data_IF_848458168684
#
_entry.id   IF_848458168684
#
_cell.length_a   1.000
_cell.length_b   1.000
_cell.length_c   1.000
_cell.angle_alpha   90.00
_cell.angle_beta   90.00
_cell.angle_gamma   90.00
#
_symmetry.space_group_name_H-M   'P 1'
#
loop_
_entity.id
_entity.type
_entity.pdbx_description
1 polymer ?
#
# COMPACT_ATOMS: atom_id res chain seq x y z
N UNK A 1 22.31 0.25 -7.87
CA UNK A 1 20.87 0.08 -7.68
C UNK A 1 20.64 0.48 -5.93
N UNK A 2 19.40 1.40 -6.50
CA UNK A 2 19.23 1.57 -5.18
C UNK A 2 18.96 0.79 -4.39
N UNK A 3 18.76 0.50 -3.51
CA UNK A 3 18.23 -0.35 -2.46
C UNK A 3 16.83 -0.30 -1.83
N UNK A 4 16.34 -1.25 -2.90
CA UNK A 4 14.88 -0.96 -3.07
C UNK A 4 14.06 -1.31 -1.57
N UNK A 5 13.49 -0.22 -1.08
CA UNK A 5 12.85 -0.36 0.12
C UNK A 5 11.57 -1.31 0.05
N UNK A 6 10.77 -1.72 -1.15
CA UNK A 6 10.04 -2.12 -1.67
C UNK A 6 9.23 -3.12 -0.82
N UNK A 7 10.44 -4.46 -0.37
CA UNK A 7 10.01 -5.52 -0.03
C UNK A 7 10.08 -5.40 1.57
N UNK A 8 10.51 -4.21 1.69
CA UNK A 8 10.56 -3.28 3.69
C UNK A 8 9.06 -2.96 3.66
N UNK A 9 8.42 -1.89 2.86
CA UNK A 9 6.91 -1.57 2.78
C UNK A 9 6.31 -2.43 2.84
N UNK A 10 6.21 -3.66 2.06
CA UNK A 10 5.56 -4.47 1.48
C UNK A 10 5.37 -5.36 2.71
N UNK A 11 6.45 -5.49 3.46
CA UNK A 11 5.95 -6.46 4.43
C UNK A 11 5.74 -5.61 5.69
N UNK A 12 6.17 -4.56 6.17
CA UNK A 12 5.27 -3.98 7.38
C UNK A 12 4.08 -3.33 6.88
N UNK A 13 3.62 -3.21 6.05
CA UNK A 13 1.89 -2.98 5.22
C UNK A 13 1.72 -4.27 5.58
N UNK A 14 1.71 -5.74 5.04
CA UNK A 14 0.95 -6.96 5.01
C UNK A 14 1.26 -7.78 6.50
N UNK A 15 2.39 -7.04 7.79
CA UNK A 15 2.28 -7.39 8.86
C UNK A 15 0.99 -6.54 9.64
N UNK A 16 0.82 -5.53 9.02
CA UNK A 16 -0.13 -4.26 9.87
C UNK A 16 -1.59 -4.75 9.45
N UNK A 17 -1.45 -5.26 7.97
CA UNK A 17 -2.74 -6.21 7.65
C UNK A 17 -3.45 -7.31 8.26
N UNK A 18 -2.21 -8.00 8.94
CA UNK A 18 -2.02 -9.30 8.89
C UNK A 18 -3.38 -9.19 11.10
N UNK A 19 -1.88 -8.04 11.43
CA UNK A 19 -2.61 -7.93 13.03
C UNK A 19 -4.37 -7.56 12.81
N UNK A 20 -4.80 -6.56 11.98
CA UNK A 20 -6.01 -6.35 11.60
C UNK A 20 -6.73 -7.31 11.58
N UNK A 21 -6.65 -8.53 10.68
CA UNK A 21 -7.21 -9.85 10.34
C UNK A 21 -7.35 -10.17 11.70
N UNK A 22 -6.62 -10.60 12.53
CA UNK A 22 -6.19 -11.58 14.05
C UNK A 22 -6.74 -10.71 14.91
N UNK A 23 -7.47 -9.15 14.31
CA UNK A 23 -7.94 -8.90 15.45
C UNK A 23 -7.12 -8.38 16.68
N UNK A 24 -5.84 -8.77 16.44
CA UNK A 24 -5.08 -8.02 17.58
C UNK A 24 -4.67 -6.35 17.99
N UNK A 25 -5.45 -5.69 16.63
CA UNK A 25 -5.26 -4.27 16.46
C UNK A 25 -6.88 -3.79 15.70
N UNK A 26 -7.03 -3.05 15.35
CA UNK A 26 -8.43 -2.64 14.56
C UNK A 26 -7.05 -1.17 14.12
N UNK A 27 -8.12 -1.20 12.21
CA UNK A 27 -7.47 -0.50 11.44
C UNK A 27 -7.47 1.27 11.70
N UNK A 28 -6.16 1.90 11.90
CA UNK A 28 -6.43 3.18 12.06
C UNK A 28 -5.37 3.65 10.66
N UNK A 29 -6.16 5.06 9.95
CA UNK A 29 -5.31 5.36 9.23
C UNK A 29 -4.66 6.16 9.18
N UNK A 30 -4.09 6.99 10.97
CA UNK A 30 -3.01 7.48 11.29
C UNK A 30 -1.51 6.69 11.38
N UNK A 31 -2.02 4.96 11.95
CA UNK A 31 -0.83 4.42 12.04
C UNK A 31 -0.89 3.68 11.01
N UNK A 32 -1.33 3.20 9.40
CA UNK A 32 -1.02 3.12 7.99
C UNK A 32 -0.21 4.24 7.86
N UNK A 33 -0.83 5.24 8.03
CA UNK A 33 -0.17 6.45 7.03
C UNK A 33 1.25 6.93 7.94
N UNK A 34 1.77 6.52 9.17
CA UNK A 34 3.24 6.08 9.86
C UNK A 34 3.74 5.63 9.30
N UNK A 35 3.66 4.28 8.81
CA UNK A 35 4.02 3.21 8.47
C UNK A 35 4.41 3.30 7.26
N UNK A 36 3.52 4.36 5.99
CA UNK A 36 4.05 5.05 4.94
C UNK A 36 4.80 5.84 4.80
N UNK A 37 4.91 6.85 5.66
CA UNK A 37 5.35 8.31 5.85
C UNK A 37 6.99 7.96 5.44
N UNK A 38 7.80 7.03 5.69
CA UNK A 38 9.22 6.31 5.44
C UNK A 38 9.35 6.72 3.88
N UNK A 39 8.13 6.65 3.24
CA UNK A 39 8.61 6.59 1.72
C UNK A 39 8.29 8.43 1.59
N UNK A 40 9.05 9.08 1.37
CA UNK A 40 9.59 10.22 1.25
C UNK A 40 8.75 10.46 0.16
N UNK A 41 8.39 9.59 -1.04
CA UNK A 41 7.85 10.12 -2.14
C UNK A 41 6.41 9.17 -2.25
N UNK A 42 5.16 9.99 -2.12
CA UNK A 42 4.25 9.43 -2.37
C UNK A 42 3.69 8.84 -3.74
N UNK A 43 4.15 9.02 -4.55
CA UNK A 43 3.86 8.31 -6.10
C UNK A 43 4.93 6.94 -5.75
N UNK A 44 6.17 7.04 -5.02
CA UNK A 44 6.39 5.50 -5.13
C UNK A 44 5.69 5.01 -4.06
N UNK A 45 5.40 5.39 -2.90
CA UNK A 45 3.84 4.88 -2.83
C UNK A 45 3.03 4.45 -3.28
N UNK A 46 2.58 5.00 -4.17
CA UNK A 46 1.23 4.57 -5.26
C UNK A 46 1.79 3.41 -5.79
N UNK A 47 2.92 3.20 -6.30
CA UNK A 47 3.80 2.51 -7.10
C UNK A 47 3.77 1.49 -6.66
N UNK A 48 4.13 1.46 -5.26
CA UNK A 48 4.31 0.21 -4.30
C UNK A 48 2.90 -0.71 -4.35
N UNK A 49 1.80 0.20 -4.10
CA UNK A 49 0.20 -0.39 -3.56
C UNK A 49 -0.30 -0.68 -5.31
N UNK A 50 0.44 -0.31 -6.58
CA UNK A 50 0.18 -0.70 -7.36
C UNK A 50 0.43 -2.35 -7.76
N UNK A 51 1.95 -2.01 -7.51
CA UNK A 51 2.62 -3.59 -7.58
C UNK A 51 1.97 -4.88 -6.66
N UNK A 52 1.40 -4.28 -5.78
CA UNK A 52 0.95 -5.21 -4.76
C UNK A 52 0.03 -5.89 -4.54
N UNK A 53 -0.65 -5.12 -5.65
CA UNK A 53 -2.52 -5.53 -6.40
C UNK A 53 -1.81 -6.26 -7.28
N UNK A 54 -1.15 -5.87 -8.27
CA UNK A 54 -0.51 -6.38 -9.62
C UNK A 54 -0.42 -7.91 -9.10
N UNK A 55 0.27 -8.29 -7.96
CA UNK A 55 1.32 -9.55 -7.38
C UNK A 55 -0.21 -9.87 -6.77
N UNK A 56 -1.12 -9.63 -6.19
CA UNK A 56 -2.11 -10.38 -6.17
C UNK A 56 -2.29 -10.66 -4.35
N UNK A 57 -1.29 -10.31 -3.57
CA UNK A 57 -0.86 -9.42 -2.84
C UNK A 57 -2.28 -9.00 -1.73
N UNK A 58 -2.53 -7.65 -2.33
CA UNK A 58 -3.91 -6.98 -1.59
C UNK A 58 -4.57 -7.35 -2.94
N UNK A 59 -6.03 -6.96 -2.42
CA UNK A 59 -7.25 -6.75 -3.40
C UNK A 59 -8.11 -5.86 -3.08
N UNK A 60 -9.03 -4.90 -4.37
CA UNK A 60 -9.76 -4.14 -3.70
C UNK A 60 -9.29 -2.50 -3.45
N UNK A 61 -8.06 -2.40 -3.98
CA UNK A 61 -7.00 -0.64 -3.94
C UNK A 61 -8.19 -0.36 -4.56
N UNK A 62 -8.51 1.14 -4.38
CA UNK A 62 -8.77 2.23 -5.55
C UNK A 62 -8.00 3.32 -5.58
N UNK A 63 -7.69 3.29 -7.01
CA UNK A 63 -6.64 4.56 -6.87
C UNK A 63 -6.66 6.05 -7.63
N UNK A 64 -7.37 6.76 -7.32
CA UNK A 64 -7.87 7.97 -7.61
C UNK A 64 -6.75 9.30 -7.59
N UNK A 65 -5.74 9.45 -8.91
CA UNK A 65 -5.37 10.38 -9.41
C UNK A 65 -5.57 11.48 -9.58
N UNK A 66 -5.68 12.68 -9.11
CA UNK A 66 -6.06 14.42 -9.06
C UNK A 66 -6.33 14.80 -10.88
N UNK A 67 -5.93 14.01 -11.46
CA UNK A 67 -5.46 14.35 -12.86
C UNK A 67 -7.08 13.73 -13.56
N UNK A 68 -7.82 13.29 -13.30
CA UNK A 68 -9.06 12.66 -14.10
C UNK A 68 -8.86 11.33 -14.80
N UNK A 69 -8.01 10.50 -14.58
CA UNK A 69 -7.98 8.93 -14.99
C UNK A 69 -8.18 8.22 -14.04
N UNK A 70 -9.51 7.83 -14.05
CA UNK A 70 -9.81 6.40 -13.45
C UNK A 70 -9.25 5.58 -14.18
N UNK A 71 -8.02 4.82 -13.55
CA UNK A 71 -7.51 3.46 -14.13
C UNK A 71 -9.25 2.59 -13.87
N UNK A 72 -9.33 2.13 -14.51
CA UNK A 72 -10.88 1.34 -14.52
C UNK A 72 -9.85 -0.11 -13.92
N UNK A 73 -9.91 -0.65 -12.99
CA UNK A 73 -9.38 -2.30 -12.79
C UNK A 73 -10.63 -3.16 -13.32
N UNK A 74 -9.97 -3.83 -14.30
CA UNK A 74 -11.02 -5.20 -15.58
C UNK A 74 -10.88 -5.72 -13.81
N UNK A 75 -11.59 -6.52 -14.41
CA UNK A 75 -12.26 -7.84 -13.45
C UNK A 75 -11.98 -8.91 -13.64
#
# INVERSE_FOLDING_TARGET
MPTNDYDVIVFKRLVYYYACLKRTTVFKQSEFDLITKKADNEEYLLYVLEMMQDEGLIKGLTLTRAWGQVLQVVR
#
